data_IF_444824327253
#
_entry.id   IF_444824327253
#
_cell.length_a   1.000
_cell.length_b   1.000
_cell.length_c   1.000
_cell.angle_alpha   90.00
_cell.angle_beta   90.00
_cell.angle_gamma   90.00
#
_symmetry.space_group_name_H-M   'P 1'
#
loop_
_entity.id
_entity.type
_entity.pdbx_description
1 polymer ?
#
# COMPACT_ATOMS: atom_id res chain seq x y z
N UNK A 1 -4.04 21.50 -5.42
CA UNK A 1 -3.99 19.93 -6.49
C UNK A 1 -2.84 19.10 -5.42
N UNK A 2 -3.83 17.83 -5.02
CA UNK A 2 -2.92 16.99 -4.11
C UNK A 2 -2.82 15.90 -5.58
N UNK A 3 -1.24 15.32 -5.98
CA UNK A 3 -0.90 14.26 -6.19
C UNK A 3 -0.61 13.08 -5.54
N UNK A 4 -1.10 11.71 -6.23
CA UNK A 4 -0.52 10.35 -5.82
C UNK A 4 -0.14 9.85 -7.22
N UNK A 5 1.02 9.14 -6.90
CA UNK A 5 1.96 8.26 -7.68
C UNK A 5 1.64 6.82 -7.56
N UNK A 6 1.44 6.30 -8.95
CA UNK A 6 1.25 4.66 -9.44
C UNK A 6 2.49 4.58 -9.70
N UNK A 7 2.74 3.22 -9.91
CA UNK A 7 3.83 2.29 -10.43
C UNK A 7 3.78 1.34 -11.30
N UNK A 8 4.18 1.49 -12.92
CA UNK A 8 3.40 0.98 -13.73
C UNK A 8 4.87 -0.16 -13.84
N UNK A 9 4.71 -1.29 -13.73
CA UNK A 9 5.72 -2.33 -14.65
C UNK A 9 5.09 -3.26 -15.78
N UNK A 10 5.26 -2.53 -17.06
CA UNK A 10 4.81 -3.27 -18.08
C UNK A 10 5.13 -4.71 -18.07
N UNK A 11 4.52 -5.54 -18.03
CA UNK A 11 4.19 -7.05 -18.72
C UNK A 11 2.95 -7.83 -17.49
N UNK A 12 2.08 -9.01 -18.15
CA UNK A 12 1.45 -9.30 -17.84
C UNK A 12 0.00 -9.46 -17.02
N UNK A 13 -1.15 -9.19 -17.74
CA UNK A 13 -2.27 -9.55 -17.89
C UNK A 13 -3.48 -8.81 -17.17
N UNK A 14 -4.65 -8.43 -17.92
CA UNK A 14 -5.62 -8.02 -17.80
C UNK A 14 -6.87 -8.58 -16.55
N UNK A 15 -6.23 -7.68 -15.56
CA UNK A 15 -7.46 -7.58 -14.20
C UNK A 15 -8.15 -6.22 -14.93
N UNK A 16 -9.55 -6.47 -15.22
CA UNK A 16 -10.62 -5.45 -15.22
C UNK A 16 -11.03 -4.56 -13.84
N UNK A 17 -9.90 -4.07 -13.70
CA UNK A 17 -10.21 -2.90 -12.18
C UNK A 17 -11.12 -1.67 -13.07
N UNK A 18 -12.27 -1.53 -12.18
CA UNK A 18 -12.50 -0.11 -12.15
C UNK A 18 -12.07 0.89 -11.81
N UNK A 19 -11.32 1.80 -13.07
CA UNK A 19 -10.57 2.65 -12.63
C UNK A 19 -11.59 3.56 -12.12
N UNK A 20 -11.96 4.20 -10.85
CA UNK A 20 -12.42 5.39 -10.30
C UNK A 20 -11.47 6.61 -11.13
N UNK A 21 -12.45 7.32 -12.12
CA UNK A 21 -12.49 7.87 -12.90
C UNK A 21 -12.04 9.20 -12.79
N UNK A 22 -11.40 9.49 -11.16
CA UNK A 22 -10.59 10.68 -10.28
C UNK A 22 -9.14 10.27 -10.08
N UNK A 23 -8.88 9.33 -10.16
CA UNK A 23 -7.29 9.68 -9.67
C UNK A 23 -6.23 8.67 -10.98
N UNK A 24 -6.34 10.04 -11.47
CA UNK A 24 -5.02 10.56 -12.19
C UNK A 24 -3.66 10.57 -11.49
N UNK A 25 -2.88 9.14 -11.66
CA UNK A 25 -1.68 8.66 -11.21
C UNK A 25 -0.62 9.87 -11.93
N UNK A 26 0.58 10.16 -11.33
CA UNK A 26 1.24 10.78 -12.03
C UNK A 26 2.16 9.39 -11.87
N UNK A 27 2.95 9.27 -13.57
CA UNK A 27 3.98 8.42 -13.58
C UNK A 27 4.94 9.71 -13.60
N UNK A 28 5.93 9.05 -12.68
CA UNK A 28 7.24 8.93 -12.28
C UNK A 28 8.21 8.01 -12.51
N UNK A 29 9.11 8.17 -13.24
CA UNK A 29 10.64 8.07 -13.78
C UNK A 29 11.43 7.26 -12.13
N UNK A 30 11.14 6.10 -12.21
CA UNK A 30 11.96 5.34 -10.57
C UNK A 30 13.08 4.46 -11.45
N UNK A 31 14.34 4.25 -10.44
CA UNK A 31 15.27 3.50 -10.70
C UNK A 31 14.35 2.05 -10.27
N UNK A 32 15.06 0.88 -10.76
CA UNK A 32 14.88 -0.65 -10.77
C UNK A 32 14.84 -0.96 -9.50
N UNK A 33 15.74 -0.76 -8.55
CA UNK A 33 15.90 -1.31 -6.73
C UNK A 33 14.73 -0.23 -5.91
N UNK A 34 14.51 0.85 -6.65
CA UNK A 34 12.99 1.46 -5.55
C UNK A 34 12.18 0.77 -5.88
N UNK A 35 11.80 0.17 -7.40
CA UNK A 35 10.50 -1.13 -7.56
C UNK A 35 10.29 -2.58 -6.63
N UNK A 36 11.88 -2.91 -6.63
CA UNK A 36 12.07 -3.80 -5.91
C UNK A 36 11.69 -3.70 -4.39
N UNK A 37 12.27 -2.89 -3.77
CA UNK A 37 11.69 -2.32 -2.44
C UNK A 37 10.82 -2.04 -2.30
N UNK A 38 9.38 -1.38 -3.18
CA UNK A 38 8.27 -0.91 -3.13
C UNK A 38 6.85 -2.49 -3.55
N UNK A 39 7.94 -3.62 -4.61
CA UNK A 39 7.28 -4.81 -4.29
C UNK A 39 6.40 -5.49 -3.23
N UNK A 40 7.05 -5.05 -2.30
CA UNK A 40 6.00 -5.49 -0.90
C UNK A 40 5.63 -4.68 0.07
N UNK A 41 5.22 -3.48 -0.80
CA UNK A 41 4.86 -1.92 -0.41
C UNK A 41 3.01 -2.27 -0.51
N UNK A 42 2.22 -1.91 0.45
CA UNK A 42 0.99 -2.05 -0.09
C UNK A 42 0.09 -0.57 0.38
N UNK A 43 -0.47 0.36 -0.51
CA UNK A 43 -0.82 1.17 -0.83
C UNK A 43 -2.57 1.02 -0.15
N UNK A 44 -2.87 1.32 1.17
CA UNK A 44 -4.47 1.36 1.21
C UNK A 44 -5.18 2.23 1.83
N UNK A 45 -6.49 2.58 1.47
CA UNK A 45 -7.39 3.32 1.48
C UNK A 45 -8.31 2.85 3.05
N UNK A 46 -7.90 4.11 4.43
CA UNK A 46 -8.67 3.35 5.53
C UNK A 46 -10.28 3.48 4.87
N UNK A 47 -11.24 2.95 5.11
CA UNK A 47 -12.57 3.09 4.92
C UNK A 47 -13.36 4.14 6.44
N UNK A 48 -12.46 4.40 7.63
CA UNK A 48 -13.30 5.18 8.40
C UNK A 48 -11.48 5.94 9.16
N UNK A 49 -11.97 7.00 9.27
CA UNK A 49 -10.70 8.25 9.92
C UNK A 49 -10.32 7.28 11.39
N UNK A 50 -9.19 6.08 10.66
CA UNK A 50 -8.62 5.54 12.07
C UNK A 50 -7.75 6.15 11.81
N UNK A 51 -7.09 6.47 13.19
CA UNK A 51 -5.71 7.08 13.17
C UNK A 51 -4.87 6.26 13.30
N UNK A 52 -3.28 6.14 12.59
CA UNK A 52 -2.42 5.15 12.07
C UNK A 52 -1.69 4.71 12.78
N UNK A 53 -2.07 5.43 14.26
CA UNK A 53 -1.54 4.95 15.71
C UNK A 53 -2.54 3.37 15.98
N UNK A 54 -3.68 3.34 15.75
CA UNK A 54 -3.95 2.10 16.13
C UNK A 54 -3.97 1.04 15.12
N UNK A 55 -3.84 1.08 14.43
CA UNK A 55 -3.02 0.90 13.25
C UNK A 55 -2.09 -0.30 13.78
N UNK A 56 -0.79 0.71 14.19
CA UNK A 56 0.31 0.69 14.80
C UNK A 56 -0.07 -0.54 15.95
N UNK A 57 -0.76 0.15 16.94
CA UNK A 57 -0.60 -0.66 18.30
C UNK A 57 -1.42 -1.51 17.66
N UNK A 58 -2.16 -1.99 17.11
CA UNK A 58 -3.26 -3.80 16.71
C UNK A 58 -1.99 -4.57 16.34
N UNK A 59 -1.19 -3.96 15.13
CA UNK A 59 0.18 -4.71 14.25
C UNK A 59 1.15 -5.35 16.12
N UNK A 60 1.19 -4.37 16.27
CA UNK A 60 2.22 -4.11 18.01
C UNK A 60 1.64 -5.74 18.86
N UNK A 61 0.30 -5.69 18.97
CA UNK A 61 -0.22 -6.69 20.40
C UNK A 61 -0.06 -7.95 19.14
N UNK A 62 -0.45 -8.17 17.53
CA UNK A 62 -0.17 -9.41 17.06
C UNK A 62 1.22 -9.46 16.29
N UNK A 63 1.79 -9.34 17.59
CA UNK A 63 3.26 -9.91 17.11
C UNK A 63 3.89 -9.10 15.86
N UNK A 64 3.66 -8.48 15.18
CA UNK A 64 3.69 -8.19 13.77
C UNK A 64 4.53 -6.26 13.56
N UNK A 65 5.32 -6.49 14.49
CA UNK A 65 5.91 -5.33 14.83
C UNK A 65 7.43 -4.95 13.64
N UNK A 66 7.62 -6.37 12.99
CA UNK A 66 8.04 -6.31 11.76
C UNK A 66 7.41 -5.04 10.28
N UNK A 67 6.28 -5.32 10.80
CA UNK A 67 5.46 -4.38 9.21
C UNK A 67 5.70 -2.94 9.84
N UNK A 68 5.95 -2.26 8.77
CA UNK A 68 5.67 -0.73 8.96
C UNK A 68 4.58 -0.06 8.45
N UNK A 69 4.41 1.09 9.07
CA UNK A 69 2.96 1.82 8.64
C UNK A 69 3.15 3.01 8.34
N UNK A 70 3.12 3.74 7.47
CA UNK A 70 3.31 5.20 7.02
C UNK A 70 2.14 5.57 6.76
N UNK A 71 1.84 7.18 7.43
CA UNK A 71 0.62 7.81 6.37
C UNK A 71 0.82 8.35 5.68
N UNK A 72 0.14 8.04 4.40
CA UNK A 72 0.43 9.65 3.43
C UNK A 72 -0.44 10.59 3.19
N UNK A 73 -1.21 10.73 3.78
CA UNK A 73 -2.45 12.16 4.40
C UNK A 73 -3.65 11.29 3.67
N UNK A 74 -4.84 12.17 4.50
CA UNK A 74 -5.78 11.95 4.33
C UNK A 74 -6.53 10.21 5.09
N UNK A 75 -6.89 9.78 4.11
CA UNK A 75 -7.50 8.16 5.01
C UNK A 75 -6.55 7.40 4.29
N UNK A 76 -5.37 7.77 3.56
CA UNK A 76 -4.44 6.50 2.94
C UNK A 76 -3.38 6.16 3.48
N UNK A 77 -2.46 4.93 3.94
CA UNK A 77 -1.94 4.43 5.09
C UNK A 77 -0.82 3.47 3.46
N UNK A 78 0.62 3.44 3.63
CA UNK A 78 1.51 2.69 3.31
C UNK A 78 1.54 2.06 4.59
N UNK A 79 1.27 0.34 3.75
CA UNK A 79 1.74 -0.83 4.58
C UNK A 79 3.38 -1.43 3.41
N UNK A 80 4.54 -1.71 4.88
CA UNK A 80 5.47 -2.22 4.03
C UNK A 80 5.53 -3.58 5.15
N UNK A 81 6.20 -4.50 4.61
CA UNK A 81 6.77 -6.19 4.90
C UNK A 81 8.16 -6.44 4.40
N UNK A 82 9.47 -6.48 4.96
CA UNK A 82 10.18 -7.24 4.69
C UNK A 82 9.95 -8.34 4.46
N UNK A 83 9.25 -9.43 3.93
CA UNK A 83 8.42 -10.45 3.98
C UNK A 83 7.47 -10.79 2.65
N UNK A 84 7.72 -11.47 1.85
CA UNK A 84 6.92 -11.30 0.85
C UNK A 84 5.71 -11.90 0.88
N UNK A 85 4.65 -11.57 0.69
CA UNK A 85 3.40 -12.39 0.70
C UNK A 85 2.60 -12.38 1.65
N UNK A 86 3.51 -11.97 2.89
CA UNK A 86 3.04 -11.42 4.13
C UNK A 86 1.79 -10.33 4.14
N UNK A 87 1.90 -8.96 3.67
CA UNK A 87 0.93 -8.23 3.95
C UNK A 87 -0.26 -9.01 3.16
N UNK A 88 -0.49 -9.75 1.70
CA UNK A 88 -1.33 -10.28 0.79
C UNK A 88 -1.50 -11.12 1.73
N UNK A 89 -1.35 -11.92 2.50
CA UNK A 89 -2.21 -12.64 3.34
C UNK A 89 -3.09 -12.21 4.52
N UNK A 90 -2.10 -11.19 4.92
CA UNK A 90 -3.03 -10.62 6.11
C UNK A 90 -4.39 -9.60 5.57
N UNK A 91 -3.67 -9.22 4.08
CA UNK A 91 -5.04 -8.36 3.70
C UNK A 91 -6.48 -9.53 3.47
N UNK A 92 -5.88 -10.94 2.93
CA UNK A 92 -6.72 -11.97 2.56
C UNK A 92 -7.82 -12.68 3.93
N UNK A 93 -6.58 -12.67 4.82
CA UNK A 93 -7.31 -13.17 6.01
C UNK A 93 -8.70 -12.29 6.72
N UNK A 94 -8.85 -11.12 6.39
CA UNK A 94 -9.75 -10.39 7.12
C UNK A 94 -10.08 -9.77 6.29
N UNK A 95 -10.57 -10.03 5.03
CA UNK A 95 -12.33 -10.34 4.22
C UNK A 95 -13.13 -10.86 4.25
#
# INVERSE_FOLDING_TARGET
MRKTALVNASGVNEVKQEVDEGNEALQVEVDVSVLQELENSYVGVLAINVEVRRIKTTLYMEGLTHIMVMDMGRNMVLLYSPKSGELESLCKAKA
#
